data_IF_770837282997
#
_entry.id   IF_770837282997
#
_cell.length_a   1.000
_cell.length_b   1.000
_cell.length_c   1.000
_cell.angle_alpha   90.00
_cell.angle_beta   90.00
_cell.angle_gamma   90.00
#
_symmetry.space_group_name_H-M   'P 1'
#
loop_
_entity.id
_entity.type
_entity.pdbx_description
1 polymer ?
#
# COMPACT_ATOMS: atom_id res chain seq x y z
N UNK A 1 -1.23 20.13 -26.15
CA UNK A 1 -0.86 19.93 -25.18
C UNK A 1 -2.26 19.53 -24.35
N UNK A 2 -1.73 17.88 -23.59
CA UNK A 2 -2.79 17.27 -23.05
C UNK A 2 -2.64 17.27 -21.60
N UNK A 3 -3.44 17.85 -21.09
CA UNK A 3 -3.62 17.94 -19.36
C UNK A 3 -3.67 16.47 -19.08
N UNK A 4 -2.30 16.08 -18.50
CA UNK A 4 -2.76 14.91 -17.39
C UNK A 4 -3.79 15.61 -16.52
N UNK A 5 -4.58 14.92 -16.13
CA UNK A 5 -5.69 14.91 -15.57
C UNK A 5 -5.83 14.29 -14.31
N UNK A 6 -5.11 14.19 -13.26
CA UNK A 6 -5.51 14.21 -11.64
C UNK A 6 -5.74 12.70 -11.51
N UNK A 7 -5.06 12.24 -10.92
CA UNK A 7 -4.54 10.80 -10.22
C UNK A 7 -4.88 10.94 -9.15
N UNK A 8 -6.40 10.16 -8.90
CA UNK A 8 -6.98 9.66 -7.36
C UNK A 8 -5.76 8.48 -7.24
N UNK A 9 -4.82 8.84 -6.00
CA UNK A 9 -4.55 7.70 -5.70
C UNK A 9 -5.22 6.78 -4.53
N UNK A 10 -5.52 5.46 -4.97
CA UNK A 10 -5.94 4.71 -3.69
C UNK A 10 -5.42 3.43 -3.98
N UNK A 11 -4.77 2.79 -3.35
CA UNK A 11 -3.89 0.99 -3.87
C UNK A 11 -4.01 -0.14 -2.65
N UNK A 12 -4.85 -0.55 -3.00
CA UNK A 12 -5.50 -2.02 -2.23
C UNK A 12 -4.26 -2.53 -2.03
N UNK A 13 -4.16 -2.91 -0.98
CA UNK A 13 -3.07 -4.55 -0.79
C UNK A 13 -4.69 -5.71 -0.69
N UNK A 14 -4.58 -6.66 -1.16
CA UNK A 14 -5.52 -7.84 -0.49
C UNK A 14 -4.22 -8.86 -0.13
N UNK A 15 -4.32 -9.37 1.02
CA UNK A 15 -4.70 -10.70 1.22
C UNK A 15 -4.27 -11.54 2.62
N UNK A 16 -5.05 -12.49 3.51
CA UNK A 16 -4.59 -13.13 4.48
C UNK A 16 -6.01 -13.09 5.13
N UNK A 17 -6.70 -13.33 4.82
CA UNK A 17 -8.38 -13.24 5.14
C UNK A 17 -9.11 -14.72 4.51
N UNK A 18 -10.13 -15.52 5.17
CA UNK A 18 -11.10 -16.51 5.03
C UNK A 18 -12.58 -16.02 4.48
N UNK A 19 -12.45 -14.89 4.78
CA UNK A 19 -13.61 -14.15 4.90
C UNK A 19 -14.06 -12.72 3.44
N UNK A 20 -13.10 -12.79 2.67
CA UNK A 20 -12.56 -11.21 1.60
C UNK A 20 -13.96 -11.86 0.87
N UNK A 21 -14.50 -10.82 0.61
CA UNK A 21 -15.48 -10.53 -1.04
C UNK A 21 -14.74 -11.37 -1.89
N UNK A 22 -15.98 -11.81 -2.82
CA UNK A 22 -15.02 -12.63 -4.57
C UNK A 22 -14.49 -11.75 -5.35
N UNK A 23 -13.04 -12.03 -5.76
CA UNK A 23 -12.41 -10.77 -6.53
C UNK A 23 -12.63 -9.99 -7.81
N UNK A 24 -14.14 -10.13 -7.96
CA UNK A 24 -15.29 -9.65 -9.11
C UNK A 24 -15.76 -8.40 -8.40
N UNK A 25 -16.11 -9.21 -7.13
CA UNK A 25 -16.67 -7.89 -5.99
C UNK A 25 -16.13 -6.49 -5.90
N UNK A 26 -14.71 -7.35 -5.62
CA UNK A 26 -13.19 -6.48 -5.14
C UNK A 26 -13.03 -5.40 -6.41
N UNK A 27 -13.23 -6.32 -7.58
CA UNK A 27 -12.70 -5.42 -8.96
C UNK A 27 -14.14 -4.43 -9.22
N UNK A 28 -15.35 -4.30 -8.67
CA UNK A 28 -16.47 -3.67 -8.74
C UNK A 28 -16.45 -2.84 -7.62
N UNK A 29 -15.98 -3.11 -6.35
CA UNK A 29 -15.91 -1.93 -5.18
C UNK A 29 -14.36 -0.88 -5.78
N UNK A 30 -13.13 -1.52 -6.25
CA UNK A 30 -12.35 -0.76 -6.96
C UNK A 30 -12.38 0.44 -7.43
N UNK A 31 -12.98 0.28 -8.68
CA UNK A 31 -13.70 0.62 -9.56
C UNK A 31 -14.34 1.96 -9.16
N UNK A 32 -14.91 2.03 -8.07
CA UNK A 32 -15.99 2.29 -7.42
C UNK A 32 -15.24 3.81 -6.96
N UNK A 33 -14.00 3.19 -6.64
CA UNK A 33 -13.31 4.17 -5.93
C UNK A 33 -11.82 4.78 -6.58
N UNK A 34 -12.18 4.94 -8.00
CA UNK A 34 -11.06 5.20 -8.96
C UNK A 34 -9.82 4.57 -8.53
N UNK A 35 -9.95 3.37 -8.19
CA UNK A 35 -8.85 2.98 -7.90
C UNK A 35 -7.97 2.17 -9.06
N UNK A 36 -6.61 2.65 -9.55
CA UNK A 36 -6.18 2.00 -10.74
C UNK A 36 -4.43 1.34 -10.42
N UNK A 37 -4.38 1.13 -9.56
CA UNK A 37 -3.41 0.22 -8.97
C UNK A 37 -3.60 -0.35 -7.62
N UNK A 38 -3.21 -1.50 -7.85
CA UNK A 38 -3.49 -2.58 -6.86
C UNK A 38 -2.15 -3.53 -6.17
N UNK A 39 -1.64 -3.71 -5.21
CA UNK A 39 -0.44 -5.00 -4.91
C UNK A 39 -1.00 -6.06 -4.37
N UNK A 40 -0.59 -6.78 -4.70
CA UNK A 40 -0.86 -8.06 -4.44
C UNK A 40 0.43 -8.84 -3.69
N UNK A 41 0.50 -9.60 -2.57
CA UNK A 41 1.44 -9.96 -2.04
C UNK A 41 1.97 -11.55 -2.73
N UNK A 42 1.10 -11.93 -3.59
CA UNK A 42 1.25 -13.43 -4.36
C UNK A 42 0.98 -13.00 -5.47
N UNK A 43 0.60 -13.98 -6.65
CA UNK A 43 -0.07 -13.67 -7.70
C UNK A 43 -1.20 -14.71 -7.86
N UNK A 44 -2.29 -14.60 -7.36
CA UNK A 44 -3.84 -15.37 -7.16
C UNK A 44 -4.17 -15.04 -8.98
N UNK A 45 -3.73 -16.34 -9.97
CA UNK A 45 -4.75 -16.46 -10.96
C UNK A 45 -6.30 -15.80 -11.09
N UNK A 46 -6.98 -16.20 -10.15
CA UNK A 46 -8.64 -15.71 -9.72
C UNK A 46 -8.64 -14.39 -9.88
N UNK A 47 -7.43 -13.84 -9.24
CA UNK A 47 -7.78 -12.30 -8.46
C UNK A 47 -7.74 -11.52 -10.14
N UNK A 48 -6.02 -11.84 -10.89
CA UNK A 48 -5.26 -11.49 -11.99
C UNK A 48 -6.60 -11.83 -13.21
N UNK A 49 -6.91 -12.80 -12.97
CA UNK A 49 -8.36 -13.15 -14.20
C UNK A 49 -9.54 -12.13 -14.35
N UNK A 50 -9.93 -12.06 -12.45
CA UNK A 50 -11.51 -11.20 -12.19
C UNK A 50 -11.00 -9.72 -12.48
N UNK A 51 -9.79 -9.26 -13.05
CA UNK A 51 -9.17 -7.82 -13.08
C UNK A 51 -8.66 -7.79 -14.59
N UNK A 52 -9.05 -9.18 -16.03
CA UNK A 52 -8.79 -8.84 -17.31
C UNK A 52 -9.64 -7.67 -17.64
N UNK A 53 -8.90 -7.10 -18.51
CA UNK A 53 -9.40 -5.59 -19.37
C UNK A 53 -10.00 -4.32 -18.77
N UNK A 54 -9.42 -4.36 -17.33
CA UNK A 54 -10.47 -3.37 -16.33
C UNK A 54 -9.52 -2.11 -16.62
N UNK A 55 -8.05 -2.44 -16.83
CA UNK A 55 -7.05 -1.23 -16.74
C UNK A 55 -6.03 -0.63 -15.73
N UNK A 56 -6.73 -1.61 -14.59
CA UNK A 56 -6.15 -1.55 -13.32
C UNK A 56 -4.84 -2.05 -13.27
N UNK A 57 -3.44 -1.51 -12.80
CA UNK A 57 -2.27 -2.13 -12.68
C UNK A 57 -1.96 -2.93 -11.64
N UNK A 58 -1.45 -4.40 -11.62
CA UNK A 58 -1.29 -4.78 -10.71
C UNK A 58 0.53 -4.74 -10.44
N UNK A 59 1.07 -4.87 -9.31
CA UNK A 59 2.04 -5.13 -9.04
C UNK A 59 2.15 -6.36 -8.69
N UNK A 60 2.57 -7.60 -8.42
CA UNK A 60 2.55 -9.05 -8.01
C UNK A 60 3.95 -9.14 -7.28
N UNK A 61 4.07 -9.90 -6.35
CA UNK A 61 4.92 -10.35 -5.33
C UNK A 61 5.37 -11.72 -5.68
N UNK A 62 6.65 -12.21 -5.35
CA UNK A 62 7.25 -13.33 -5.57
C UNK A 62 7.39 -13.58 -3.73
N UNK A 63 6.82 -14.66 -2.92
CA UNK A 63 6.88 -14.90 -1.51
C UNK A 63 8.44 -15.15 -1.24
N UNK A 64 9.30 -14.63 0.33
CA UNK A 64 10.04 -15.13 0.61
C UNK A 64 10.59 -16.53 0.58
N UNK A 65 9.66 -17.28 0.84
CA UNK A 65 9.89 -18.07 0.71
C UNK A 65 9.97 -19.55 -0.64
N UNK A 66 10.49 -18.47 -2.01
CA UNK A 66 11.22 -18.73 -3.02
C UNK A 66 12.37 -18.39 -3.71
N UNK A 67 12.73 -17.51 -2.31
CA UNK A 67 13.87 -16.44 -2.79
C UNK A 67 15.49 -17.21 -3.07
N UNK A 68 15.32 -18.16 -2.16
CA UNK A 68 16.41 -19.10 -2.21
C UNK A 68 16.19 -20.24 -3.68
N UNK A 69 14.97 -20.71 -4.09
CA UNK A 69 14.83 -21.51 -5.44
C UNK A 69 15.44 -20.52 -6.57
N UNK A 70 14.34 -19.37 -6.66
CA UNK A 70 14.89 -18.65 -7.72
C UNK A 70 16.02 -17.67 -7.70
N UNK A 71 17.12 -17.99 -6.80
CA UNK A 71 18.30 -17.47 -6.35
C UNK A 71 19.43 -18.54 -7.01
N UNK A 72 19.28 -19.87 -6.76
CA UNK A 72 20.04 -20.97 -7.01
C UNK A 72 20.08 -21.92 -8.41
N UNK A 73 18.74 -21.96 -8.34
CA UNK A 73 18.13 -22.82 -9.91
C UNK A 73 17.84 -22.74 -11.00
N UNK A 74 18.50 -23.19 -12.32
CA UNK A 74 18.13 -22.03 -13.08
C UNK A 74 17.06 -22.65 -14.04
N UNK A 75 16.26 -21.40 -14.28
CA UNK A 75 15.18 -21.44 -15.01
C UNK A 75 14.10 -21.55 -13.75
N UNK A 76 13.89 -21.65 -12.93
CA UNK A 76 12.82 -21.33 -11.91
C UNK A 76 12.15 -20.07 -11.78
N UNK A 77 12.94 -19.01 -11.98
CA UNK A 77 12.46 -17.84 -12.21
C UNK A 77 11.45 -17.24 -13.65
N UNK A 78 12.15 -18.45 -14.83
CA UNK A 78 11.47 -18.26 -16.25
C UNK A 78 10.13 -19.04 -16.03
N UNK A 79 10.20 -20.07 -15.09
CA UNK A 79 9.08 -21.33 -14.68
C UNK A 79 7.75 -19.89 -14.17
N UNK A 80 8.14 -19.86 -12.86
CA UNK A 80 7.43 -18.88 -12.19
C UNK A 80 6.70 -17.68 -13.36
N UNK A 81 7.63 -16.82 -14.02
CA UNK A 81 6.78 -15.84 -14.68
C UNK A 81 6.18 -16.56 -15.84
N UNK A 82 6.23 -17.64 -16.30
CA UNK A 82 5.55 -18.26 -17.30
C UNK A 82 4.26 -18.66 -17.04
N UNK A 83 4.24 -18.82 -15.56
CA UNK A 83 3.09 -19.33 -14.72
C UNK A 83 2.25 -18.53 -14.31
N UNK A 84 2.61 -17.54 -14.05
CA UNK A 84 2.12 -16.14 -13.17
C UNK A 84 2.16 -14.60 -13.70
N UNK A 85 3.14 -14.52 -14.56
CA UNK A 85 2.82 -13.55 -15.63
C UNK A 85 2.28 -13.77 -17.20
N UNK A 86 2.85 -14.29 -17.87
CA UNK A 86 2.81 -14.88 -19.38
C UNK A 86 1.32 -14.82 -19.66
N UNK A 87 0.57 -15.79 -18.63
CA UNK A 87 -1.35 -16.34 -18.87
C UNK A 87 -2.02 -14.97 -19.08
N UNK A 88 -1.87 -13.42 -18.39
CA UNK A 88 -2.49 -12.77 -17.92
C UNK A 88 -2.06 -11.55 -18.67
N UNK A 89 -0.74 -11.11 -19.27
CA UNK A 89 -0.48 -10.04 -19.97
C UNK A 89 -1.42 -10.24 -21.50
N UNK A 90 -1.89 -8.99 -22.05
CA UNK A 90 -1.93 -8.29 -22.18
C UNK A 90 -3.37 -7.81 -20.91
N UNK A 91 -4.24 -8.35 -21.44
CA UNK A 91 -5.22 -8.51 -20.58
C UNK A 91 -5.91 -8.05 -19.39
N UNK A 92 -4.56 -8.36 -18.31
CA UNK A 92 -4.55 -7.73 -17.27
C UNK A 92 -2.89 -6.81 -16.93
N UNK A 93 -3.13 -5.81 -16.18
CA UNK A 93 -1.99 -4.66 -16.86
C UNK A 93 -0.99 -5.12 -15.64
N UNK A 94 -0.35 -6.13 -15.68
CA UNK A 94 0.66 -6.66 -14.55
C UNK A 94 1.92 -5.53 -14.99
N UNK A 95 2.66 -4.42 -14.27
CA UNK A 95 3.72 -3.80 -14.43
C UNK A 95 4.50 -3.61 -13.25
N UNK A 96 4.63 -4.46 -12.09
CA UNK A 96 5.61 -4.76 -11.29
C UNK A 96 5.78 -6.12 -10.85
N UNK A 97 7.22 -6.46 -10.39
CA UNK A 97 7.06 -7.53 -9.45
C UNK A 97 7.79 -6.98 -8.40
N UNK A 98 7.57 -7.71 -6.84
CA UNK A 98 7.97 -7.43 -5.82
C UNK A 98 8.69 -8.91 -5.50
N UNK A 99 10.47 -8.60 -5.44
CA UNK A 99 10.81 -9.92 -5.25
C UNK A 99 11.05 -9.99 -3.56
N UNK A 100 10.48 -10.68 -2.88
CA UNK A 100 10.58 -10.41 -1.43
C UNK A 100 9.99 -9.36 -0.51
N UNK A 101 9.81 -9.49 0.51
CA UNK A 101 9.43 -8.36 1.72
C UNK A 101 9.41 -8.51 2.84
N UNK A 102 10.55 -7.39 3.40
CA UNK A 102 10.56 -7.09 4.44
C UNK A 102 11.83 -7.75 4.90
N UNK A 103 12.98 -8.79 3.72
CA UNK A 103 13.77 -9.78 4.07
C UNK A 103 15.34 -9.38 4.62
N UNK A 104 15.53 -8.01 4.28
CA UNK A 104 16.41 -7.84 5.28
C UNK A 104 16.20 -6.95 6.51
N UNK A 105 15.16 -7.41 7.53
CA UNK A 105 14.58 -7.30 8.73
C UNK A 105 14.72 -8.54 9.47
N UNK A 106 15.29 -9.93 9.02
CA UNK A 106 14.41 -10.47 9.61
C UNK A 106 15.94 -11.40 10.39
N UNK A 107 16.85 -11.09 10.48
CA UNK A 107 18.47 -11.50 10.60
C UNK A 107 18.81 -12.70 9.87
N UNK A 108 18.21 -13.18 8.99
CA UNK A 108 18.29 -14.67 8.00
C UNK A 108 19.56 -13.77 6.95
N UNK A 109 20.82 -14.21 7.18
CA UNK A 109 21.71 -13.37 6.06
C UNK A 109 21.76 -14.51 4.70
N UNK A 110 20.55 -15.99 4.83
CA UNK A 110 20.84 -17.07 3.57
C UNK A 110 19.60 -16.10 2.86
N UNK A 111 18.75 -15.89 3.52
CA UNK A 111 17.49 -15.20 2.44
C UNK A 111 18.11 -13.66 1.79
N UNK A 112 18.94 -12.76 2.81
CA UNK A 112 19.32 -11.78 2.45
C UNK A 112 20.48 -11.77 1.05
N UNK A 113 21.23 -12.89 1.09
CA UNK A 113 22.22 -13.15 0.24
C UNK A 113 21.22 -13.27 -0.84
N UNK A 114 20.39 -14.25 -0.89
CA UNK A 114 19.55 -14.54 -1.74
C UNK A 114 18.58 -13.42 -2.48
N UNK A 115 18.32 -12.69 -1.99
CA UNK A 115 17.52 -11.19 -2.65
C UNK A 115 18.07 -11.06 -4.11
N UNK A 116 18.95 -10.29 -3.99
CA UNK A 116 19.58 -9.55 -5.40
C UNK A 116 19.54 -10.56 -6.26
N UNK A 117 20.32 -12.06 -6.21
CA UNK A 117 20.51 -13.14 -7.26
C UNK A 117 19.10 -13.48 -7.67
N UNK A 118 18.04 -13.67 -6.80
CA UNK A 118 16.31 -13.90 -6.81
C UNK A 118 15.99 -12.39 -8.14
N UNK A 119 16.31 -11.66 -7.62
CA UNK A 119 15.35 -10.31 -8.28
C UNK A 119 16.26 -10.14 -9.82
N UNK A 120 17.68 -10.68 -9.89
CA UNK A 120 18.10 -10.48 -11.22
C UNK A 120 17.46 -11.70 -12.16
N UNK A 121 17.45 -12.98 -11.09
CA UNK A 121 16.96 -14.13 -12.15
C UNK A 121 15.62 -13.88 -12.86
N UNK A 122 14.83 -12.57 -11.94
CA UNK A 122 13.42 -12.71 -12.67
C UNK A 122 13.54 -11.54 -14.13
N UNK A 123 14.11 -10.54 -13.35
CA UNK A 123 14.33 -9.84 -14.46
C UNK A 123 15.00 -10.10 -15.70
N UNK A 124 15.98 -11.33 -15.69
CA UNK A 124 16.65 -12.17 -16.92
C UNK A 124 15.42 -12.47 -17.45
N UNK A 125 14.39 -13.42 -16.57
CA UNK A 125 13.12 -13.76 -16.93
C UNK A 125 12.33 -13.03 -17.87
N UNK A 126 11.89 -11.78 -17.19
CA UNK A 126 11.14 -10.73 -18.11
C UNK A 126 11.79 -10.11 -19.33
N UNK A 127 13.32 -10.07 -19.08
CA UNK A 127 14.07 -9.47 -20.30
C UNK A 127 14.04 -10.46 -21.85
N UNK A 128 14.27 -11.45 -21.59
CA UNK A 128 13.87 -12.84 -22.26
C UNK A 128 12.68 -12.54 -23.17
N UNK A 129 11.41 -12.49 -22.48
CA UNK A 129 10.46 -12.23 -23.20
C UNK A 129 9.61 -10.89 -23.66
N UNK A 130 11.04 -10.21 -23.59
CA UNK A 130 10.93 -8.37 -24.27
C UNK A 130 9.91 -8.07 -23.26
N UNK A 131 9.90 -8.10 -21.95
CA UNK A 131 8.88 -7.61 -20.99
C UNK A 131 9.50 -6.82 -19.78
N UNK A 132 10.71 -6.81 -19.89
CA UNK A 132 11.83 -5.81 -18.80
C UNK A 132 11.27 -4.38 -18.88
N UNK A 133 10.82 -3.70 -20.47
CA UNK A 133 10.40 -2.39 -20.22
C UNK A 133 8.85 -2.22 -19.97
N UNK A 134 8.47 -3.24 -19.65
CA UNK A 134 6.86 -3.07 -19.26
C UNK A 134 6.82 -3.53 -18.02
N UNK A 135 7.61 -4.48 -17.03
CA UNK A 135 7.45 -5.08 -15.74
C UNK A 135 8.38 -4.52 -15.32
N UNK A 136 8.24 -3.93 -14.12
CA UNK A 136 9.91 -3.45 -12.95
C UNK A 136 9.86 -4.46 -12.09
N UNK A 137 10.89 -4.96 -12.04
CA UNK A 137 11.69 -5.78 -10.82
C UNK A 137 12.10 -4.66 -9.98
N UNK A 138 11.38 -5.34 -8.59
CA UNK A 138 11.83 -4.55 -7.73
C UNK A 138 12.10 -5.42 -6.06
N UNK A 139 12.26 -4.82 -5.01
CA UNK A 139 11.88 -5.84 -3.50
C UNK A 139 11.57 -4.43 -2.57
N UNK A 140 10.56 -5.01 -1.71
CA UNK A 140 10.11 -3.50 -0.68
C UNK A 140 10.48 -4.30 1.09
N UNK A 141 11.66 -3.14 1.27
CA UNK A 141 11.63 -3.06 2.52
C UNK A 141 11.20 -2.40 3.71
N UNK A 142 11.45 -2.70 5.13
CA UNK A 142 10.65 -2.18 6.25
C UNK A 142 12.02 -1.26 6.00
N UNK A 143 11.59 0.23 6.91
CA UNK A 143 12.34 1.38 7.30
C UNK A 143 12.88 0.79 8.29
N UNK A 144 13.13 -0.16 8.86
CA UNK A 144 14.40 -0.58 9.63
C UNK A 144 15.17 -1.11 9.08
N UNK A 145 15.96 -1.07 8.41
CA UNK A 145 17.05 -1.31 7.73
C UNK A 145 18.02 -0.15 7.80
N UNK A 146 17.24 1.20 8.16
CA UNK A 146 18.21 2.23 8.26
C UNK A 146 18.44 1.94 9.91
N UNK A 147 19.79 2.45 10.57
CA UNK A 147 20.67 2.44 11.60
C UNK A 147 20.44 4.04 12.10
N UNK A 148 19.93 4.94 11.28
CA UNK A 148 19.73 6.22 11.28
C UNK A 148 18.84 6.70 10.90
N UNK A 149 17.68 7.53 10.97
CA UNK A 149 16.67 7.93 10.41
C UNK A 149 16.28 9.28 11.08
N UNK A 150 16.80 9.97 12.08
CA UNK A 150 16.53 11.59 12.44
C UNK A 150 18.04 12.36 13.32
N UNK A 151 18.52 13.69 12.91
CA UNK A 151 17.30 13.69 11.31
C UNK A 151 17.59 13.18 10.15
N UNK A 152 16.44 13.57 9.12
CA UNK A 152 16.52 13.01 8.06
C UNK A 152 17.76 12.66 6.78
N UNK A 153 18.52 13.90 7.47
CA UNK A 153 19.95 14.31 6.52
C UNK A 153 20.72 13.40 6.67
N UNK A 154 20.70 12.26 8.03
CA UNK A 154 21.59 11.54 8.68
C UNK A 154 21.90 10.05 8.11
N UNK A 155 20.24 10.29 7.39
CA UNK A 155 19.60 8.68 7.01
C UNK A 155 20.95 7.60 6.91
N UNK A 156 20.94 6.92 7.43
CA UNK A 156 22.05 5.44 6.75
C UNK A 156 21.41 4.29 7.49
N UNK A 157 21.78 3.28 6.14
CA UNK A 157 21.41 1.73 6.28
C UNK A 157 22.09 1.16 7.86
N UNK A 158 21.76 0.19 8.23
CA UNK A 158 22.65 -0.81 9.25
C UNK A 158 24.05 -1.20 8.72
N UNK A 159 25.02 -1.38 9.38
CA UNK A 159 26.07 -1.68 8.97
C UNK A 159 25.38 -3.12 8.61
N UNK A 160 24.99 -4.46 9.49
CA UNK A 160 25.18 -5.81 8.82
C UNK A 160 24.04 -5.86 8.05
N UNK A 161 23.02 -5.08 7.50
CA UNK A 161 22.75 -5.32 6.50
C UNK A 161 23.42 -4.42 5.13
N UNK A 162 24.25 -3.60 5.22
CA UNK A 162 24.85 -2.62 4.34
C UNK A 162 25.40 -3.58 2.88
N UNK A 163 25.89 -4.79 3.21
CA UNK A 163 26.59 -5.56 2.45
C UNK A 163 25.97 -6.15 1.28
N UNK A 164 24.59 -6.28 1.82
CA UNK A 164 24.02 -6.89 1.33
C UNK A 164 22.59 -5.88 0.16
N UNK A 165 22.80 -4.51 0.57
CA UNK A 165 21.87 -3.18 0.11
C UNK A 165 22.85 -2.66 -1.09
N UNK A 166 23.83 -2.42 -0.81
CA UNK A 166 25.21 -2.32 -1.95
C UNK A 166 24.66 -2.94 -3.33
N UNK A 167 24.67 -4.20 -3.64
CA UNK A 167 24.50 -4.48 -4.88
C UNK A 167 22.64 -4.34 -4.85
N UNK A 168 21.99 -4.61 -4.13
CA UNK A 168 20.32 -3.95 -4.74
C UNK A 168 20.30 -2.73 -5.19
N UNK A 169 21.16 -1.72 -4.53
CA UNK A 169 20.99 -0.16 -4.90
C UNK A 169 21.74 -0.36 -6.68
N UNK A 170 22.97 -1.32 -6.64
CA UNK A 170 23.39 -1.36 -7.93
C UNK A 170 22.21 -1.91 -9.03
N UNK A 171 21.78 -3.09 -8.48
CA UNK A 171 20.71 -3.30 -9.35
C UNK A 171 19.35 -2.40 -9.74
N UNK A 172 18.93 -1.81 -8.81
CA UNK A 172 18.32 -0.68 -8.80
C UNK A 172 18.46 0.21 -9.75
N UNK A 173 19.77 0.98 -9.87
CA UNK A 173 20.14 2.03 -10.74
C UNK A 173 20.18 1.37 -12.25
N UNK A 174 21.10 0.12 -12.39
CA UNK A 174 21.00 -0.54 -13.57
C UNK A 174 20.07 -0.56 -14.06
N UNK A 175 18.48 -0.95 -13.68
CA UNK A 175 17.40 -1.36 -13.83
C UNK A 175 16.37 -0.27 -14.35
N UNK A 176 16.73 0.67 -13.62
CA UNK A 176 15.91 1.85 -13.08
C UNK A 176 14.26 1.87 -12.10
N UNK A 177 14.41 0.84 -11.90
CA UNK A 177 13.13 0.35 -10.65
C UNK A 177 13.78 1.36 -9.34
N UNK A 178 12.55 1.42 -8.48
CA UNK A 178 12.64 2.11 -7.52
C UNK A 178 13.06 1.66 -6.33
N UNK A 179 13.23 1.89 -5.39
CA UNK A 179 13.74 1.49 -3.79
C UNK A 179 12.53 1.21 -3.11
N UNK A 180 11.98 0.18 -2.90
CA UNK A 180 10.40 0.26 -2.28
C UNK A 180 10.41 0.29 -0.60
N UNK A 181 9.93 0.69 0.36
CA UNK A 181 9.76 0.92 1.84
C UNK A 181 7.97 0.71 2.12
N UNK A 182 8.53 -0.41 3.41
CA UNK A 182 7.22 -0.47 3.83
C UNK A 182 7.14 0.71 5.09
N UNK A 183 6.10 1.96 5.65
CA UNK A 183 6.78 2.77 6.12
C UNK A 183 5.54 3.21 7.11
N UNK A 184 5.92 3.35 8.26
CA UNK A 184 4.20 2.95 9.36
C UNK A 184 4.55 3.88 10.32
N UNK A 185 4.74 5.31 10.21
CA UNK A 185 4.49 6.48 11.22
C UNK A 185 4.23 5.88 12.79
N UNK A 186 2.93 4.91 12.52
CA UNK A 186 2.20 4.21 13.98
C UNK A 186 3.06 3.57 14.32
N UNK A 187 4.11 3.19 13.94
CA UNK A 187 5.26 2.38 15.24
C UNK A 187 6.37 2.89 15.97
N UNK A 188 6.41 4.06 15.36
CA UNK A 188 6.86 5.10 16.06
C UNK A 188 6.71 6.00 17.43
N UNK A 189 5.44 5.99 16.73
CA UNK A 189 3.99 6.49 17.83
C UNK A 189 3.97 5.64 19.26
N UNK A 190 3.41 4.10 18.55
CA UNK A 190 3.58 3.18 19.40
C UNK A 190 4.48 3.28 20.75
N UNK A 191 5.25 2.90 20.23
CA UNK A 191 6.69 2.91 21.21
C UNK A 191 7.01 3.86 21.76
N UNK A 192 6.61 5.58 21.57
CA UNK A 192 7.48 6.54 22.33
C UNK A 192 6.05 7.30 22.59
N UNK A 193 4.89 7.25 22.98
CA UNK A 193 3.71 7.88 22.88
C UNK A 193 4.18 9.50 23.54
N UNK A 194 4.27 9.65 24.02
CA UNK A 194 5.14 11.06 24.84
C UNK A 194 6.23 11.55 24.49
N UNK A 195 6.99 11.26 23.52
CA UNK A 195 8.00 12.03 22.35
C UNK A 195 7.86 12.07 21.49
N UNK A 196 6.45 11.25 20.52
CA UNK A 196 6.46 11.23 19.03
C UNK A 196 4.99 12.40 19.25
N UNK A 197 4.64 13.12 18.74
CA UNK A 197 4.43 13.94 18.25
C UNK A 197 3.08 12.85 17.73
N UNK A 198 2.45 13.07 18.42
CA UNK A 198 0.11 12.43 17.58
C UNK A 198 -0.02 13.17 15.97
N UNK A 199 0.22 14.72 16.36
CA UNK A 199 -0.09 15.47 15.00
C UNK A 199 1.09 15.46 14.09
N UNK A 200 2.10 14.96 14.29
CA UNK A 200 3.46 14.98 13.18
C UNK A 200 2.48 13.63 12.36
N UNK A 201 2.62 12.53 13.16
CA UNK A 201 2.41 11.31 12.68
C UNK A 201 0.68 11.07 11.91
N UNK A 202 0.42 11.60 11.74
CA UNK A 202 -0.93 12.25 11.18
C UNK A 202 -1.32 13.40 10.47
N UNK A 203 -0.01 13.64 10.11
CA UNK A 203 -0.01 14.50 9.02
C UNK A 203 -0.96 15.96 9.49
N UNK A 204 -1.16 15.74 10.76
CA UNK A 204 -1.79 17.51 11.23
C UNK A 204 -1.15 18.51 11.62
N UNK A 205 -1.70 19.87 11.44
CA UNK A 205 -1.10 20.88 12.16
C UNK A 205 0.06 20.67 13.32
N UNK A 206 1.66 20.91 13.23
CA UNK A 206 2.28 21.13 14.40
C UNK A 206 3.72 22.19 13.84
N UNK A 207 4.76 22.50 14.71
CA UNK A 207 5.92 22.98 14.42
C UNK A 207 6.67 22.73 12.82
N UNK A 208 6.70 20.97 13.07
CA UNK A 208 7.54 20.35 12.16
C UNK A 208 9.08 19.70 12.53
N UNK A 209 9.48 19.02 12.30
CA UNK A 209 11.11 19.06 12.37
C UNK A 209 11.81 19.31 11.50
N UNK A 210 12.88 20.72 11.75
CA UNK A 210 13.94 21.10 10.86
C UNK A 210 15.38 20.08 10.87
N UNK A 211 15.47 20.64 9.92
CA UNK A 211 16.72 19.19 9.30
C UNK A 211 17.39 20.18 8.13
N UNK A 212 18.46 20.82 8.27
CA UNK A 212 19.42 21.46 7.08
C UNK A 212 18.49 22.24 6.41
N UNK A 213 17.78 23.33 6.99
CA UNK A 213 17.09 24.16 6.20
C UNK A 213 15.93 23.77 5.40
N UNK A 214 15.45 22.28 5.51
CA UNK A 214 14.15 21.70 5.37
C UNK A 214 13.37 21.83 6.56
N UNK A 215 11.87 21.57 6.22
CA UNK A 215 11.07 21.10 7.57
C UNK A 215 9.85 20.17 7.38
N UNK A 216 10.15 19.64 7.67
CA UNK A 216 9.09 18.26 7.77
C UNK A 216 8.39 18.28 8.62
N UNK A 217 6.83 18.57 8.13
CA UNK A 217 5.76 18.59 9.20
C UNK A 217 5.04 17.44 9.18
N UNK A 218 5.12 16.35 8.73
CA UNK A 218 5.30 14.80 8.55
C UNK A 218 6.32 13.65 8.77
N UNK A 219 5.77 12.37 9.62
CA UNK A 219 6.86 11.78 9.59
C UNK A 219 7.23 11.02 8.33
N UNK A 220 6.03 10.26 7.75
CA UNK A 220 6.49 9.94 6.64
C UNK A 220 7.39 10.22 5.52
N UNK A 221 7.67 11.44 5.49
CA UNK A 221 7.94 12.36 4.36
C UNK A 221 9.63 12.47 4.97
N UNK A 222 9.84 12.13 6.50
CA UNK A 222 11.03 12.12 7.19
C UNK A 222 11.50 10.88 6.86
N UNK A 223 10.56 9.88 6.90
CA UNK A 223 10.91 8.75 6.58
C UNK A 223 11.52 8.40 5.48
N UNK A 224 10.88 9.01 4.41
CA UNK A 224 11.41 8.68 2.84
C UNK A 224 12.45 9.80 2.38
N UNK A 225 13.19 10.74 3.08
CA UNK A 225 14.09 11.45 2.85
C UNK A 225 15.38 10.94 3.61
N UNK A 226 14.88 10.38 5.02
CA UNK A 226 16.32 9.58 5.77
C UNK A 226 16.16 7.80 4.65
N UNK A 227 15.95 7.96 3.73
CA UNK A 227 15.70 6.58 2.86
C UNK A 227 16.52 7.47 1.63
N UNK A 228 16.80 8.45 1.11
CA UNK A 228 17.10 9.29 -0.06
C UNK A 228 18.59 9.42 0.70
N UNK A 229 18.93 9.97 1.83
CA UNK A 229 20.10 10.08 2.42
C UNK A 229 20.71 9.12 3.13
N UNK A 230 20.16 7.82 2.96
CA UNK A 230 21.11 6.96 3.57
C UNK A 230 21.90 6.31 2.04
N UNK A 231 20.93 6.27 0.55
CA UNK A 231 21.35 5.84 -0.52
C UNK A 231 22.33 6.72 -1.34
N UNK A 232 22.21 8.18 -0.86
CA UNK A 232 23.31 9.32 -1.34
C UNK A 232 24.97 8.52 -0.49
N UNK A 233 24.33 8.25 0.92
CA UNK A 233 25.52 7.82 1.50
C UNK A 233 26.59 6.40 0.84
N UNK A 234 25.77 5.63 0.08
CA UNK A 234 26.32 4.57 -0.86
C UNK A 234 26.11 4.94 -1.82
N UNK A 235 26.67 6.51 -2.36
CA UNK A 235 26.75 6.51 -3.86
C UNK A 235 25.80 6.96 -4.95
N UNK A 236 24.64 6.47 -4.46
CA UNK A 236 23.24 6.62 -5.35
C UNK A 236 22.20 7.96 -5.09
N UNK A 237 21.90 8.57 -6.46
CA UNK A 237 21.50 9.82 -5.88
C UNK A 237 20.31 9.90 -7.35
N UNK A 238 19.98 8.47 -8.45
CA UNK A 238 19.23 8.45 -9.03
C UNK A 238 17.87 7.36 -8.85
N UNK A 239 18.34 7.00 -7.69
CA UNK A 239 16.90 6.09 -7.53
C UNK A 239 16.02 6.89 -6.26
N UNK A 240 14.46 6.31 -7.18
CA UNK A 240 13.51 6.93 -6.49
C UNK A 240 12.79 6.26 -5.63
N UNK A 241 12.24 6.52 -4.44
CA UNK A 241 11.85 5.74 -3.40
C UNK A 241 10.58 5.86 -3.48
N UNK A 242 10.02 5.02 -3.05
CA UNK A 242 8.00 5.02 -3.26
C UNK A 242 7.87 3.37 -2.29
N UNK A 243 6.36 3.90 -1.68
CA UNK A 243 5.67 3.58 -0.65
C UNK A 243 5.03 1.68 -0.99
N UNK A 244 5.73 0.88 -0.52
CA UNK A 244 4.83 -0.29 -0.93
C UNK A 244 4.31 -0.96 0.10
N UNK A 245 4.38 -0.05 1.04
CA UNK A 245 3.32 -0.17 2.29
C UNK A 245 3.42 0.98 3.35
N UNK A 246 1.85 1.77 3.46
CA UNK A 246 2.00 2.39 5.05
C UNK A 246 0.08 2.59 5.34
N UNK A 247 -0.10 2.25 6.41
CA UNK A 247 -1.32 2.49 7.28
C UNK A 247 -1.45 3.00 8.59
N UNK A 248 -2.36 2.80 9.08
CA UNK A 248 -2.82 3.21 10.46
C UNK A 248 -3.65 2.33 10.96
N UNK A 249 -3.64 0.86 12.00
CA UNK A 249 -4.93 0.48 12.87
C UNK A 249 -5.83 1.38 13.13
N UNK A 250 -7.56 0.34 12.77
CA UNK A 250 -8.18 0.66 13.92
C UNK A 250 -8.54 0.52 15.31
N UNK A 251 -8.19 -0.69 15.37
CA UNK A 251 -8.02 -0.58 16.55
C UNK A 251 -6.86 -2.01 17.31
N UNK A 252 -6.31 -2.13 18.49
CA UNK A 252 -5.04 -2.70 18.32
C UNK A 252 -5.64 -3.13 19.97
N UNK A 253 -4.34 -3.88 20.49
CA UNK A 253 -4.35 -4.61 21.80
C UNK A 253 -4.17 -3.24 22.57
N UNK A 254 -4.14 -4.11 24.10
CA UNK A 254 -4.21 -2.40 25.30
C UNK A 254 -3.25 -1.40 24.93
N UNK A 255 -1.63 -2.14 24.68
CA UNK A 255 -0.19 -1.73 24.51
C UNK A 255 -0.29 -0.97 23.47
N UNK A 256 -1.03 -1.22 22.52
CA UNK A 256 -0.98 -0.67 21.01
C UNK A 256 -1.60 0.96 20.49
N UNK A 257 -0.53 1.71 21.87
CA UNK A 257 -1.01 3.40 21.83
C UNK A 257 -1.66 3.93 20.31
N UNK A 258 -2.59 4.53 20.20
CA UNK A 258 -3.12 5.33 19.23
C UNK A 258 -3.55 4.15 17.99
N UNK A 259 -3.43 3.35 18.20
CA UNK A 259 -5.06 2.05 17.40
C UNK A 259 -6.16 2.34 17.44
N UNK A 260 -6.96 3.56 17.10
CA UNK A 260 -8.05 4.06 16.97
C UNK A 260 -8.65 3.84 15.93
N UNK A 261 -9.62 4.11 15.47
CA UNK A 261 -10.61 4.23 14.16
C UNK A 261 -10.35 6.01 14.05
N UNK A 262 -10.82 6.61 14.94
CA UNK A 262 -10.65 8.35 14.48
C UNK A 262 -8.62 8.62 14.03
N UNK A 263 -7.65 7.50 14.43
CA UNK A 263 -6.27 7.88 14.49
C UNK A 263 -6.05 7.48 12.41
N UNK A 264 -6.83 6.18 12.82
CA UNK A 264 -6.71 5.72 11.53
C UNK A 264 -7.72 6.44 10.25
N UNK A 265 -8.87 6.76 10.63
CA UNK A 265 -9.22 8.34 9.63
C UNK A 265 -8.29 9.10 9.20
N UNK A 266 -7.98 9.96 10.62
CA UNK A 266 -7.17 10.98 10.41
C UNK A 266 -5.70 10.45 9.57
N UNK A 267 -4.85 9.59 9.80
CA UNK A 267 -3.84 9.20 9.15
C UNK A 267 -3.95 8.92 7.32
N UNK A 268 -5.05 8.16 7.05
CA UNK A 268 -5.41 7.65 5.80
C UNK A 268 -5.75 8.64 5.11
N UNK A 269 -6.72 9.43 5.57
CA UNK A 269 -7.71 10.19 4.92
C UNK A 269 -6.61 11.47 4.65
N UNK A 270 -5.88 12.11 5.82
CA UNK A 270 -5.04 13.32 5.44
C UNK A 270 -3.78 12.33 4.10
N UNK A 271 -2.86 11.52 4.03
CA UNK A 271 -2.42 10.68 3.38
C UNK A 271 -3.18 10.87 1.64
N UNK A 272 -4.24 10.53 1.73
CA UNK A 272 -5.31 10.30 0.04
C UNK A 272 -4.52 11.78 0.12
N UNK A 273 -5.08 13.35 0.52
CA UNK A 273 -5.31 14.52 0.53
C UNK A 273 -4.14 14.98 -0.43
N UNK A 274 -3.10 14.73 0.86
CA UNK A 274 -1.58 14.61 0.03
C UNK A 274 -0.80 14.62 -1.15
N UNK A 275 -1.86 12.96 -1.64
CA UNK A 275 -0.77 12.59 -2.71
C UNK A 275 -1.80 12.94 -3.59
N UNK A 276 -2.89 13.59 -3.43
CA UNK A 276 -3.92 13.87 -4.42
C UNK A 276 -3.84 15.41 -5.29
N UNK A 277 -2.68 15.94 -3.93
CA UNK A 277 -2.27 17.35 -4.20
C UNK A 277 -0.96 17.71 -5.02
N UNK A 278 -0.34 16.20 -5.24
CA UNK A 278 0.76 15.72 -5.75
C UNK A 278 1.91 15.84 -5.10
N UNK A 279 1.66 16.34 -3.79
CA UNK A 279 3.04 16.74 -2.74
C UNK A 279 3.83 15.43 -2.95
N UNK A 280 5.32 15.88 -2.92
CA UNK A 280 6.44 15.64 -2.71
C UNK A 280 6.76 15.93 -1.25
N UNK A 281 8.24 15.38 -1.01
CA UNK A 281 9.13 15.34 0.07
C UNK A 281 9.89 16.82 0.21
N UNK A 282 10.16 17.17 1.49
CA UNK A 282 11.05 18.74 1.44
C UNK A 282 12.07 18.08 0.92
N UNK A 283 12.80 17.08 0.68
CA UNK A 283 14.18 17.13 -0.28
C UNK A 283 13.68 16.71 -1.52
N UNK A 284 12.57 16.36 -1.90
CA UNK A 284 12.14 15.84 -3.25
C UNK A 284 10.82 16.70 -4.05
N UNK A 285 10.93 17.73 -3.80
CA UNK A 285 9.13 18.73 -3.81
C UNK A 285 8.75 17.90 -4.97
N UNK A 286 9.14 18.44 -5.75
CA UNK A 286 9.24 18.01 -7.08
C UNK A 286 8.76 16.95 -7.73
N UNK A 287 8.89 15.96 -6.54
CA UNK A 287 8.55 13.98 -6.89
C UNK A 287 7.34 14.01 -6.50
N UNK A 288 5.82 13.78 -6.80
CA UNK A 288 4.80 13.06 -5.65
C UNK A 288 5.16 12.12 -5.42
N UNK A 289 4.64 11.25 -4.11
CA UNK A 289 4.71 10.48 -3.18
C UNK A 289 4.01 9.18 -4.07
N UNK A 290 4.42 8.44 -4.60
CA UNK A 290 4.03 7.20 -4.44
C UNK A 290 3.83 5.85 -3.40
N UNK A 291 2.21 5.94 -3.50
CA UNK A 291 1.96 4.83 -2.18
C UNK A 291 1.06 3.58 -2.35
N UNK A 292 1.43 2.68 -1.51
CA UNK A 292 0.79 1.64 -1.38
C UNK A 292 -0.18 1.75 0.00
N UNK A 293 -1.28 1.89 0.15
CA UNK A 293 -2.12 2.11 1.36
C UNK A 293 -2.48 0.42 2.04
N UNK A 294 -1.85 0.30 3.15
CA UNK A 294 -2.25 -0.94 3.70
C UNK A 294 -3.30 -0.65 4.84
N UNK A 295 -4.57 -1.69 4.70
CA UNK A 295 -4.65 -2.65 3.41
C UNK A 295 -6.23 -2.31 3.09
N UNK A 296 -6.73 -2.79 2.06
CA UNK A 296 -7.80 -2.52 1.58
C UNK A 296 -8.77 -3.76 2.47
N UNK A 297 -9.04 -4.29 3.13
CA UNK A 297 -9.34 -5.02 3.91
C UNK A 297 -9.29 -5.38 5.37
N UNK A 298 -9.85 -5.56 6.54
CA UNK A 298 -9.38 -6.18 7.80
C UNK A 298 -9.24 -7.83 7.18
N UNK A 299 -8.03 -8.22 7.92
CA UNK A 299 -7.60 -9.68 7.49
C UNK A 299 -7.69 -10.49 8.71
N UNK A 300 -8.83 -11.50 8.62
CA UNK A 300 -8.87 -11.78 9.76
C UNK A 300 -7.57 -12.95 10.79
N UNK A 301 -6.98 -13.61 9.56
CA UNK A 301 -6.48 -14.48 10.03
C UNK A 301 -5.01 -14.33 10.53
N UNK A 302 -4.39 -12.38 10.06
CA UNK A 302 -3.16 -12.30 10.28
C UNK A 302 -2.56 -12.23 11.76
N UNK A 303 -1.81 -13.01 11.90
CA UNK A 303 -1.12 -13.38 13.31
C UNK A 303 -0.32 -12.21 13.81
N UNK A 304 0.13 -12.27 15.37
CA UNK A 304 0.30 -11.33 16.24
C UNK A 304 -0.56 -10.57 16.89
N UNK A 305 -0.32 -8.94 17.06
CA UNK A 305 -1.32 -8.23 17.59
C UNK A 305 -2.81 -7.74 16.99
N UNK A 306 -3.35 -7.42 18.02
CA UNK A 306 -5.18 -6.91 17.67
C UNK A 306 -4.84 -5.92 16.65
N UNK A 307 -3.73 -5.01 16.01
CA UNK A 307 -3.76 -4.02 15.33
C UNK A 307 -3.58 -5.05 13.72
N UNK A 308 -2.75 -5.76 13.64
CA UNK A 308 -3.05 -6.83 12.27
C UNK A 308 -3.84 -6.72 11.88
N UNK A 309 -4.92 -7.24 12.52
CA UNK A 309 -6.33 -7.43 11.93
C UNK A 309 -7.23 -6.52 11.87
N UNK A 310 -6.69 -5.18 11.43
CA UNK A 310 -7.12 -4.15 12.07
C UNK A 310 -6.75 -3.11 11.18
N UNK A 311 -6.34 -2.96 9.92
CA UNK A 311 -5.40 -1.83 9.10
C UNK A 311 -6.21 -1.65 8.00
N UNK A 312 -7.57 -2.41 7.75
CA UNK A 312 -8.51 -2.37 6.53
C UNK A 312 -8.90 -0.73 6.38
N UNK A 313 -9.26 -0.40 5.40
CA UNK A 313 -10.08 0.27 5.15
C UNK A 313 -11.63 0.35 5.49
N UNK A 314 -11.67 -0.82 4.79
CA UNK A 314 -13.26 -1.40 4.66
C UNK A 314 -12.80 -3.09 5.43
N UNK A 315 -14.65 -3.23 6.10
CA UNK A 315 -14.98 -4.57 6.32
C UNK A 315 -14.63 -5.59 5.56
N UNK A 316 -14.50 -7.03 5.69
CA UNK A 316 -15.15 -7.71 4.35
C UNK A 316 -15.99 -8.19 4.11
N UNK A 317 -16.92 -7.37 4.98
CA UNK A 317 -18.55 -7.50 3.92
C UNK A 317 -18.12 -5.74 3.37
N UNK A 318 -17.52 -5.29 2.63
CA UNK A 318 -17.44 -3.87 1.68
C UNK A 318 -18.21 -2.69 2.61
N UNK A 319 -18.39 -2.41 3.99
CA UNK A 319 -18.32 -1.63 4.54
C UNK A 319 -17.30 -0.70 4.89
N UNK A 320 -16.71 0.37 4.81
CA UNK A 320 -16.26 1.49 5.32
C UNK A 320 -16.09 1.10 6.94
N UNK A 321 -14.75 0.73 7.62
CA UNK A 321 -14.65 0.33 8.57
C UNK A 321 -14.60 2.42 9.72
N UNK A 322 -14.34 3.55 8.77
CA UNK A 322 -14.37 4.82 9.22
C UNK A 322 -14.32 5.36 8.12
N UNK A 323 -14.91 6.71 8.70
CA UNK A 323 -15.22 7.72 7.43
C UNK A 323 -13.48 8.20 7.07
N UNK A 324 -13.58 8.21 5.57
CA UNK A 324 -12.25 8.68 5.16
C UNK A 324 -12.45 10.27 4.57
N UNK A 325 -12.39 11.14 4.79
CA UNK A 325 -12.60 12.71 4.46
C UNK A 325 -11.03 12.98 3.33
N UNK A 326 -11.54 12.16 2.57
CA UNK A 326 -10.14 12.74 1.71
C UNK A 326 -10.36 14.18 0.47
N UNK A 327 -10.98 15.00 0.87
CA UNK A 327 -11.12 16.54 0.60
C UNK A 327 -11.06 16.52 -0.89
N UNK A 328 -12.64 16.66 -1.61
CA UNK A 328 -12.16 17.01 -2.69
C UNK A 328 -11.92 18.68 -2.70
N UNK A 329 -10.76 18.96 -3.33
CA UNK A 329 -10.78 20.85 -4.04
C UNK A 329 -11.78 21.27 -4.52
N UNK A 330 -12.45 22.15 -3.90
CA UNK A 330 -13.65 22.98 -4.30
C UNK A 330 -13.58 23.80 -3.40
N UNK A 331 -13.58 25.23 -3.67
CA UNK A 331 -13.81 26.53 -3.82
C UNK A 331 -14.29 27.28 -1.74
N UNK A 332 -13.62 27.65 -1.17
CA UNK A 332 -14.28 28.28 0.16
C UNK A 332 -15.07 29.24 -0.51
N UNK A 333 -16.16 29.28 0.63
CA UNK A 333 -16.89 30.69 0.73
C UNK A 333 -16.80 30.80 1.97
N UNK A 334 -16.49 31.64 2.23
CA UNK A 334 -16.12 32.20 3.81
C UNK A 334 -18.10 32.93 3.96
N UNK A 335 -18.36 32.41 5.01
CA UNK A 335 -19.57 32.88 5.62
C UNK A 335 -19.27 32.87 7.38
N UNK A 336 -18.89 33.61 7.94
CA UNK A 336 -19.13 33.89 9.64
C UNK A 336 -20.63 33.75 10.30
N UNK A 337 -20.91 32.73 10.65
CA UNK A 337 -21.82 33.33 12.29
C UNK A 337 -21.96 32.38 13.35
N UNK A 338 -21.53 32.96 14.48
CA UNK A 338 -21.01 32.10 15.52
C UNK A 338 -22.20 30.73 16.09
N UNK A 339 -21.43 29.64 16.82
CA UNK A 339 -21.99 29.91 18.98
C UNK A 339 -23.07 28.34 18.17
N UNK A 340 -22.59 27.15 19.27
CA UNK A 340 -23.92 26.34 19.36
C UNK A 340 -22.86 24.41 19.71
N UNK A 341 -22.29 24.36 20.42
CA UNK A 341 -22.07 22.97 20.47
C UNK A 341 -22.76 21.79 20.33
N UNK A 342 -23.24 21.37 19.50
CA UNK A 342 -23.89 20.02 19.35
C UNK A 342 -22.94 19.08 18.28
N UNK A 343 -22.62 17.77 18.94
CA UNK A 343 -21.56 16.91 18.16
C UNK A 343 -22.79 16.22 17.50
N UNK A 344 -22.85 16.75 15.93
CA UNK A 344 -23.69 15.96 14.98
C UNK A 344 -23.11 15.29 14.95
N UNK A 345 -24.17 13.89 14.47
CA UNK A 345 -23.77 12.98 13.78
C UNK A 345 -23.44 12.86 12.50
N UNK A 346 -22.42 12.41 12.55
CA UNK A 346 -21.72 12.24 10.92
C UNK A 346 -21.91 11.36 10.10
N UNK A 347 -22.97 11.43 9.07
CA UNK A 347 -23.42 10.53 7.79
C UNK A 347 -22.11 10.36 7.12
N UNK A 348 -21.02 9.19 7.03
CA UNK A 348 -20.32 8.53 6.59
C UNK A 348 -20.25 8.41 5.39
N UNK A 349 -21.80 8.67 4.86
CA UNK A 349 -21.85 8.93 3.20
C UNK A 349 -22.39 9.96 2.95
N UNK A 350 -22.23 11.07 3.51
CA UNK A 350 -22.16 12.70 2.72
C UNK A 350 -21.66 12.64 1.23
N UNK A 351 -22.13 13.46 0.48
CA UNK A 351 -21.63 13.71 -0.69
C UNK A 351 -20.02 14.01 -0.71
N UNK A 352 -19.26 14.97 0.43
CA UNK A 352 -17.91 14.70 0.38
C UNK A 352 -17.01 13.68 1.17
N UNK A 353 -17.71 12.73 1.38
CA UNK A 353 -16.93 11.79 1.54
C UNK A 353 -16.58 10.91 0.51
N UNK A 354 -15.30 10.37 -0.03
CA UNK A 354 -14.77 9.16 -1.09
C UNK A 354 -15.93 8.47 -1.60
N UNK A 355 -16.36 7.96 -0.21
CA UNK A 355 -17.35 6.66 -0.35
C UNK A 355 -18.73 7.30 -0.71
N UNK A 356 -19.41 7.54 -1.91
CA UNK A 356 -20.60 8.76 -2.21
C UNK A 356 -21.59 7.27 -2.30
N UNK A 357 -23.17 8.02 -1.99
CA UNK A 357 -24.16 6.93 -2.41
C UNK A 357 -24.02 5.89 -3.59
N UNK A 358 -23.21 6.60 -4.29
CA UNK A 358 -22.88 5.38 -5.40
C UNK A 358 -22.62 3.45 -5.58
N UNK A 359 -21.45 3.90 -4.45
CA UNK A 359 -20.96 2.99 -3.96
C UNK A 359 -21.96 1.97 -3.40
N UNK A 360 -22.93 2.04 -2.56
CA UNK A 360 -24.05 1.46 -1.90
C UNK A 360 -25.04 1.09 -3.42
N UNK A 361 -25.79 1.44 -4.39
CA UNK A 361 -25.96 1.05 -5.71
C UNK A 361 -25.86 -0.38 -5.90
N UNK A 362 -24.06 0.31 -6.60
CA UNK A 362 -23.43 -0.75 -7.11
C UNK A 362 -23.49 -2.66 -6.18
N UNK A 363 -22.87 -2.04 -4.78
CA UNK A 363 -23.68 -3.36 -4.09
C UNK A 363 -24.39 -4.08 -4.20
N UNK A 364 -25.97 -2.37 -3.49
CA UNK A 364 -27.18 -3.53 -3.50
C UNK A 364 -27.81 -3.71 -4.19
N UNK A 365 -27.67 -3.36 -5.83
CA UNK A 365 -28.50 -3.84 -7.07
C UNK A 365 -28.07 -5.09 -7.67
N UNK A 366 -26.37 -5.89 -7.20
CA UNK A 366 -25.99 -7.03 -7.54
C UNK A 366 -26.69 -7.86 -6.49
N UNK A 367 -27.40 -7.63 -5.23
CA UNK A 367 -27.91 -8.57 -4.18
C UNK A 367 -29.05 -8.84 -4.55
N UNK A 368 -29.90 -8.21 -4.89
CA UNK A 368 -31.41 -7.96 -5.19
C UNK A 368 -31.60 -9.27 -6.72
N UNK A 369 -30.78 -9.35 -7.15
CA UNK A 369 -30.93 -9.56 -8.66
C UNK A 369 -30.78 -11.50 -8.53
N UNK A 370 -30.60 -11.80 -7.27
CA UNK A 370 -30.58 -12.74 -7.27
C UNK A 370 -31.63 -14.34 -6.33
N UNK A 371 -33.00 -12.88 -5.90
CA UNK A 371 -33.36 -13.64 -4.54
C UNK A 371 -34.91 -13.68 -5.28
N UNK A 372 -34.96 -13.52 -6.67
CA UNK A 372 -36.41 -13.21 -6.93
C UNK A 372 -36.27 -14.86 -8.39
N UNK A 373 -36.11 -15.70 -8.37
CA UNK A 373 -35.88 -17.30 -8.92
C UNK A 373 -36.47 -18.39 -8.05
N UNK A 374 -36.90 -18.56 -7.00
CA UNK A 374 -37.48 -19.76 -5.89
C UNK A 374 -38.58 -19.13 -5.11
N UNK A 375 -39.53 -18.93 -6.04
CA UNK A 375 -41.27 -19.10 -4.81
C UNK A 375 -41.65 -19.99 -5.88
N UNK A 376 -42.34 -21.11 -5.19
CA UNK A 376 -43.01 -22.11 -4.95
C UNK A 376 -43.18 -23.35 -4.31
N UNK A 377 -43.85 -23.59 -3.84
CA UNK A 377 -43.95 -24.87 -2.84
C UNK A 377 -44.83 -26.12 -3.15
N UNK A 378 -43.71 -27.25 -2.37
CA UNK A 378 -44.22 -28.35 -2.33
C UNK A 378 -44.40 -29.41 -1.15
N UNK A 379 -45.39 -29.46 -0.44
CA UNK A 379 -45.46 -30.07 1.09
C UNK A 379 -44.81 -31.44 0.43
N UNK A 380 -45.41 -32.75 1.84
CA UNK A 380 -45.69 -34.22 1.86
C UNK A 380 -44.44 -35.02 1.58
N UNK A 381 -43.93 -35.55 2.66
CA UNK A 381 -44.41 -36.79 3.16
C UNK A 381 -43.18 -38.00 3.91
N UNK A 382 -43.40 -38.13 4.99
CA UNK A 382 -42.57 -39.27 5.64
C UNK A 382 -43.18 -40.74 4.64
N UNK A 383 -42.47 -41.71 4.65
CA UNK A 383 -42.25 -43.05 4.30
C UNK A 383 -40.83 -43.91 4.52
N UNK A 384 -40.89 -44.76 5.48
CA UNK A 384 -39.81 -45.56 5.46
C UNK A 384 -38.94 -45.06 6.64
#
# INVERSE_FOLDING_TARGET
MESRASSPVLLGLLLLANNLPDPTQVASLLRSMNVNRVKLYDADPKVLTAFANTGVEFIISVGNENLQTMASSPGAARQWVAQHVQPFIPATRITGIIVGNEVLGNNDTTMAASLVPAMQAVYDALAALGLSGQVTVSSAHSVNVLASSFPPSSGTFQEGVAQYVKPLLDFHSKTGSPFLINAYPFFAYKGSPGSVSLPYVLFQPNAGVRDGGLVYDNMLYAQIDAVYAAMKAMGHTDIGVRISETGWPSKGDEDEVGATAQNAAAYNGNLMQRIARGQGTPLKPNVPIDVFVFALFNENMKPGPASERNYGLFYPNGSPVYAINAGTAGSGSSSGDGGGSSVGRFDPYSSQSMFSSASRLAVRRTLSSLTLLLVLPVLSALAC
#
